data_IF_392055021850
#
_entry.id   IF_392055021850
#
_cell.length_a   1.000
_cell.length_b   1.000
_cell.length_c   1.000
_cell.angle_alpha   90.00
_cell.angle_beta   90.00
_cell.angle_gamma   90.00
#
_symmetry.space_group_name_H-M   'P 1'
#
loop_
_entity.id
_entity.type
_entity.pdbx_description
1 polymer ?
#
# COMPACT_ATOMS: atom_id res chain seq x y z
N UNK A 1 -7.99 -15.54 -16.16
CA UNK A 1 -6.98 -14.58 -16.18
C UNK A 1 -7.58 -13.94 -14.81
N UNK A 2 -6.48 -13.54 -14.08
CA UNK A 2 -6.91 -12.40 -12.87
C UNK A 2 -6.52 -11.33 -13.74
N UNK A 3 -7.73 -10.43 -13.48
CA UNK A 3 -6.94 -9.10 -14.16
C UNK A 3 -5.73 -8.40 -13.21
N UNK A 4 -5.06 -7.63 -14.28
CA UNK A 4 -3.38 -7.24 -13.61
C UNK A 4 -3.59 -6.05 -11.97
N UNK A 5 -4.95 -5.89 -11.32
CA UNK A 5 -5.35 -5.05 -10.45
C UNK A 5 -5.32 -5.77 -9.37
N UNK A 6 -4.99 -7.22 -9.14
CA UNK A 6 -5.22 -7.91 -7.99
C UNK A 6 -3.66 -8.34 -7.10
N UNK A 7 -3.65 -7.86 -6.18
CA UNK A 7 -2.09 -8.98 -5.58
C UNK A 7 -3.14 -10.49 -4.98
N UNK A 8 -2.56 -11.28 -5.76
CA UNK A 8 -2.67 -13.01 -5.59
C UNK A 8 -3.45 -12.93 -4.18
N UNK A 9 -3.23 -12.45 -2.94
CA UNK A 9 -3.68 -12.73 -1.63
C UNK A 9 -4.75 -12.26 -0.75
N UNK A 10 -5.20 -10.46 -1.86
CA UNK A 10 -5.89 -9.35 -1.36
C UNK A 10 -7.08 -9.37 -1.75
N UNK A 11 -8.55 -9.55 -0.67
CA UNK A 11 -9.78 -8.96 -1.09
C UNK A 11 -9.92 -8.15 -1.56
N UNK A 12 -8.77 -7.23 -1.69
CA UNK A 12 -9.01 -5.40 -2.61
C UNK A 12 -8.33 -5.38 -3.60
N UNK A 13 -8.85 -4.74 -4.34
CA UNK A 13 -7.84 -4.31 -5.93
C UNK A 13 -7.12 -3.30 -5.25
N UNK A 14 -5.58 -3.42 -6.45
CA UNK A 14 -4.45 -2.77 -6.05
C UNK A 14 -4.94 -0.68 -6.32
N UNK A 15 -6.03 -0.70 -7.09
CA UNK A 15 -6.10 0.49 -7.57
C UNK A 15 -7.10 1.05 -6.01
N UNK A 16 -8.29 0.40 -5.45
CA UNK A 16 -8.97 0.65 -4.02
C UNK A 16 -7.65 0.68 -2.75
N UNK A 17 -6.83 -0.13 -2.60
CA UNK A 17 -5.66 -0.09 -1.82
C UNK A 17 -4.84 1.16 -2.07
N UNK A 18 -4.42 1.45 -3.16
CA UNK A 18 -3.93 3.27 -3.50
C UNK A 18 -4.46 3.98 -3.17
N UNK A 19 -6.19 4.40 -3.63
CA UNK A 19 -6.95 5.14 -3.17
C UNK A 19 -6.92 5.53 -1.41
N UNK A 20 -6.90 4.31 -0.75
CA UNK A 20 -6.95 4.54 0.65
C UNK A 20 -6.25 4.95 1.36
N UNK A 21 -4.77 4.77 0.93
CA UNK A 21 -3.57 4.51 1.47
C UNK A 21 -3.33 6.43 0.53
N UNK A 22 -3.18 6.74 -0.81
CA UNK A 22 -3.40 8.15 -0.47
C UNK A 22 -4.06 9.18 0.02
N UNK A 23 -5.43 8.73 -0.14
CA UNK A 23 -6.29 9.79 0.46
C UNK A 23 -6.09 9.69 2.16
N UNK A 24 -5.43 8.70 3.21
CA UNK A 24 -4.61 8.81 4.22
C UNK A 24 -3.70 9.71 4.14
N UNK A 25 -2.31 9.57 3.56
CA UNK A 25 -1.41 10.22 3.13
C UNK A 25 -1.32 11.76 2.86
N UNK A 26 -2.44 12.33 2.07
CA UNK A 26 -2.69 13.46 1.47
C UNK A 26 -3.66 14.20 2.32
N UNK A 27 -4.47 13.57 3.04
CA UNK A 27 -5.43 14.34 3.42
C UNK A 27 -6.08 14.26 5.15
N UNK A 28 -4.90 13.27 5.78
CA UNK A 28 -4.44 12.59 7.08
C UNK A 28 -5.86 12.26 7.29
N UNK A 29 -6.89 11.67 6.94
CA UNK A 29 -8.20 10.55 7.00
C UNK A 29 -8.29 9.48 6.14
N UNK A 30 -8.98 8.67 6.72
CA UNK A 30 -9.75 7.41 5.79
C UNK A 30 -10.32 7.43 4.55
N UNK A 31 -11.10 6.75 3.47
CA UNK A 31 -11.79 6.75 3.08
C UNK A 31 -13.50 5.95 4.18
N UNK A 32 -14.36 7.09 3.44
CA UNK A 32 -15.63 6.14 3.75
C UNK A 32 -15.55 4.92 3.60
N UNK A 33 -16.16 4.00 4.07
CA UNK A 33 -16.95 2.29 2.98
C UNK A 33 -15.39 1.52 3.32
N UNK A 34 -14.19 1.72 4.05
CA UNK A 34 -12.89 1.35 4.38
C UNK A 34 -13.13 1.05 5.49
N UNK A 35 -12.99 -0.58 6.21
CA UNK A 35 -12.61 -0.84 7.94
C UNK A 35 -11.11 -0.28 7.71
N UNK A 36 -10.95 1.03 8.93
CA UNK A 36 -10.19 1.09 9.21
C UNK A 36 -9.11 0.52 9.78
N UNK A 37 -9.56 -0.66 10.33
CA UNK A 37 -8.52 -1.74 11.11
C UNK A 37 -8.07 -2.38 9.85
N UNK A 38 -8.15 -2.76 8.90
CA UNK A 38 -7.77 -2.79 6.83
C UNK A 38 -7.14 -2.34 6.45
N UNK A 39 -7.51 -0.65 6.60
CA UNK A 39 -6.80 0.25 5.63
C UNK A 39 -5.49 0.81 6.95
N UNK A 40 -5.37 0.72 8.15
CA UNK A 40 -4.46 0.70 9.00
C UNK A 40 -3.44 -0.82 8.45
N UNK A 41 -3.96 -1.76 8.70
CA UNK A 41 -2.79 -2.99 8.24
C UNK A 41 -2.29 -2.78 7.00
N UNK A 42 -3.06 -1.88 6.01
CA UNK A 42 -2.13 -1.87 4.90
C UNK A 42 -1.25 -0.48 4.84
N UNK A 43 -1.43 0.36 5.68
CA UNK A 43 -0.51 0.93 5.56
C UNK A 43 0.79 0.87 6.31
N UNK A 44 0.78 -0.30 7.85
CA UNK A 44 1.73 -0.66 8.50
C UNK A 44 2.75 -1.77 7.13
N UNK A 45 2.12 -2.64 6.38
CA UNK A 45 2.49 -3.00 5.43
C UNK A 45 3.27 -2.39 4.57
N UNK A 46 2.76 -1.10 4.04
CA UNK A 46 3.80 -0.38 3.52
C UNK A 46 4.67 0.33 3.68
N UNK A 47 4.57 0.58 4.87
CA UNK A 47 5.80 1.22 5.86
C UNK A 47 7.21 0.00 5.84
N UNK A 48 6.52 -1.37 6.13
CA UNK A 48 7.75 -2.36 6.33
C UNK A 48 8.15 -2.26 4.89
N UNK A 49 7.31 -3.10 3.79
CA UNK A 49 7.96 -2.53 2.31
C UNK A 49 8.82 -2.08 1.96
N UNK A 50 8.70 -0.33 2.45
CA UNK A 50 9.31 0.43 1.39
C UNK A 50 10.49 0.74 2.59
N UNK A 51 10.76 0.46 4.10
CA UNK A 51 11.76 -0.06 4.48
C UNK A 51 12.89 -1.17 4.13
N UNK A 52 12.18 -2.27 4.16
CA UNK A 52 13.00 -3.17 3.25
C UNK A 52 13.80 -3.22 1.62
N UNK A 53 13.12 -3.07 1.08
CA UNK A 53 13.19 -3.04 -0.45
C UNK A 53 13.98 -1.04 -0.82
N UNK A 54 13.78 -0.37 -0.43
CA UNK A 54 13.85 0.73 -0.68
C UNK A 54 14.88 1.53 0.69
N UNK A 55 14.84 1.15 1.53
CA UNK A 55 15.66 1.87 2.73
C UNK A 55 14.72 2.96 3.45
N UNK A 56 15.68 3.37 4.59
CA UNK A 56 14.94 4.54 5.35
C UNK A 56 14.80 5.40 5.08
N UNK A 57 15.45 6.14 3.62
CA UNK A 57 15.16 7.37 2.81
C UNK A 57 14.08 7.54 2.35
N UNK A 58 13.40 6.59 2.24
CA UNK A 58 11.85 6.44 1.37
C UNK A 58 10.63 6.37 2.48
N UNK A 59 11.09 6.73 3.96
CA UNK A 59 9.87 6.84 4.84
C UNK A 59 9.24 8.06 4.53
N UNK A 60 9.45 9.39 4.04
CA UNK A 60 8.40 10.41 4.06
C UNK A 60 8.09 10.72 2.47
N UNK A 61 8.66 9.41 1.70
CA UNK A 61 8.27 9.29 0.26
C UNK A 61 7.10 7.76 0.07
N UNK A 62 6.27 7.52 1.00
CA UNK A 62 5.71 6.68 0.34
C UNK A 62 4.78 6.47 -0.40
N UNK A 63 4.10 7.52 -0.43
CA UNK A 63 3.24 7.84 -1.99
C UNK A 63 3.94 7.62 -3.29
N UNK A 64 5.15 7.70 -3.52
CA UNK A 64 6.23 7.88 -4.58
C UNK A 64 6.81 5.95 -4.34
N UNK A 65 7.21 6.04 -3.36
CA UNK A 65 7.37 4.45 -3.30
C UNK A 65 6.20 3.28 -2.81
N UNK A 66 5.28 3.43 -2.85
CA UNK A 66 4.19 2.46 -3.65
C UNK A 66 3.73 2.58 -4.88
N UNK A 67 4.46 3.39 -5.88
CA UNK A 67 4.33 3.23 -7.42
C UNK A 67 5.92 2.40 -7.25
N UNK A 68 7.18 2.72 -6.95
CA UNK A 68 8.18 2.17 -6.80
C UNK A 68 7.94 0.91 -6.45
N UNK A 69 7.83 -0.01 -5.61
CA UNK A 69 6.94 -1.06 -5.42
C UNK A 69 6.33 -2.07 -6.73
N UNK A 70 4.83 -1.20 -6.49
CA UNK A 70 4.28 -1.89 -7.53
C UNK A 70 4.86 -2.14 -8.67
N UNK A 71 5.70 -1.20 -9.27
CA UNK A 71 6.52 -1.55 -10.49
C UNK A 71 7.76 -2.18 -10.82
N UNK A 72 8.02 -3.05 -9.37
CA UNK A 72 9.21 -3.90 -9.25
C UNK A 72 8.41 -5.30 -8.68
N UNK A 73 7.20 -5.38 -8.79
CA UNK A 73 5.86 -6.68 -8.74
C UNK A 73 5.40 -6.80 -7.00
N UNK A 74 6.26 -6.19 -6.45
CA UNK A 74 6.11 -6.46 -4.97
C UNK A 74 5.34 -6.13 -4.34
N UNK A 75 3.97 -6.40 -3.92
CA UNK A 75 3.55 -6.91 -2.72
C UNK A 75 3.18 -5.20 -1.65
N UNK A 76 3.37 -4.35 -1.72
CA UNK A 76 3.66 -2.98 -1.27
C UNK A 76 2.47 -3.42 -0.06
N UNK A 77 1.40 -3.77 -0.08
CA UNK A 77 1.02 -3.85 1.68
C UNK A 77 1.07 -5.39 2.15
N UNK A 78 1.55 -6.21 2.27
CA UNK A 78 2.04 -7.71 2.83
C UNK A 78 3.07 -7.32 3.66
N UNK A 79 2.44 -8.04 4.79
CA UNK A 79 3.31 -8.24 5.85
C UNK A 79 4.80 -9.40 5.93
N UNK A 80 4.52 -9.99 4.78
CA UNK A 80 6.24 -10.80 4.72
C UNK A 80 7.10 -9.89 3.45
N UNK A 81 8.11 -9.73 4.10
CA UNK A 81 9.18 -9.23 3.10
C UNK A 81 10.03 -10.01 2.79
#
# INVERSE_FOLDING_TARGET
MRPAEYWRRLQASIAAIQTALLQRLRHGRWPPGVSTARARHWMRGLRRQVTAHLGLQWRDRLVEAFGVLRDRDICAVSRSV
#
